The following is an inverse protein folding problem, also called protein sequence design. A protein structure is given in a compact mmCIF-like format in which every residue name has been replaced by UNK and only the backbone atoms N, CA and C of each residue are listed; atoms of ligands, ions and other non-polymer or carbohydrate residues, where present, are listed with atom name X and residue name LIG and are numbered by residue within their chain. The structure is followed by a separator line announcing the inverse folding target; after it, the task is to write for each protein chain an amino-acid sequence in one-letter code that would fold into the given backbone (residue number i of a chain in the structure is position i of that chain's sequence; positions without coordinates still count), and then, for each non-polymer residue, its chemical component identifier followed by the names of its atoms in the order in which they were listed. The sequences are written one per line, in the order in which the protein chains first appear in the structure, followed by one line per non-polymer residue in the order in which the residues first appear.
data_IF_970133391401
#
_entry.id   IF_970133391401
#
_cell.length_a   1.000
_cell.length_b   1.000
_cell.length_c   1.000
_cell.angle_alpha   90.00
_cell.angle_beta   90.00
_cell.angle_gamma   90.00
#
_symmetry.space_group_name_H-M   'P 1'
#
loop_
_entity.id
_entity.type
_entity.pdbx_description
1 polymer ?
#
# COMPACT_ATOMS: atom_id res chain seq x y z
N UNK A 1 5.18 15.53 2.88
CA UNK A 1 4.16 14.48 2.77
C UNK A 1 4.35 13.71 1.04
N UNK A 2 5.47 13.06 0.77
CA UNK A 2 5.50 12.37 -0.15
C UNK A 2 4.37 11.41 -0.97
N UNK A 3 4.18 11.05 -1.55
CA UNK A 3 3.00 9.79 -2.20
C UNK A 3 3.36 9.76 -3.58
N UNK A 4 3.06 8.03 -3.60
CA UNK A 4 2.84 7.84 -5.05
C UNK A 4 1.62 7.81 -5.51
N UNK A 5 1.14 9.11 -6.55
CA UNK A 5 0.06 8.83 -7.50
C UNK A 5 -0.07 7.91 -8.19
N UNK A 6 -1.12 7.03 -8.70
CA UNK A 6 -1.72 6.31 -9.88
C UNK A 6 -2.57 6.90 -10.38
N UNK A 7 -2.10 7.52 -11.57
CA UNK A 7 -2.84 8.13 -12.92
C UNK A 7 -3.27 7.01 -14.01
N UNK A 8 -3.03 6.16 -13.98
CA UNK A 8 -3.42 5.33 -15.12
C UNK A 8 -4.48 4.37 -15.01
N UNK A 9 -4.53 3.80 -13.48
CA UNK A 9 -5.38 2.60 -13.23
C UNK A 9 -7.07 3.59 -13.12
N UNK A 10 -7.91 3.02 -13.26
CA UNK A 10 -9.61 3.40 -13.47
C UNK A 10 -9.67 4.73 -13.28
N UNK A 11 -9.37 5.19 -14.11
CA UNK A 11 -9.08 6.94 -15.22
C UNK A 11 -8.17 7.75 -13.96
N UNK A 12 -7.21 6.81 -12.67
CA UNK A 12 -6.10 7.68 -11.89
C UNK A 12 -6.50 8.38 -10.73
N UNK A 13 -6.16 9.20 -10.62
CA UNK A 13 -6.14 10.19 -9.31
C UNK A 13 -5.92 9.04 -7.96
N UNK A 14 -5.47 8.16 -8.19
CA UNK A 14 -5.38 7.12 -6.98
C UNK A 14 -3.98 7.67 -5.89
N UNK A 15 -3.98 7.72 -4.85
CA UNK A 15 -2.81 8.25 -3.48
C UNK A 15 -2.72 6.60 -3.10
N UNK A 16 -1.29 5.91 -3.69
CA UNK A 16 -1.22 4.63 -3.11
C UNK A 16 -0.46 4.83 -1.90
N UNK A 17 -1.30 4.42 -0.79
CA UNK A 17 -0.79 4.08 0.77
C UNK A 17 -0.48 2.56 1.17
N UNK A 18 0.03 1.79 0.31
CA UNK A 18 0.34 0.50 0.78
C UNK A 18 0.69 -0.08 -1.00
N UNK A 19 2.28 -0.55 -0.22
CA UNK A 19 2.54 -1.42 -1.36
C UNK A 19 3.46 -2.41 -1.10
N UNK A 20 2.93 -4.15 -1.21
CA UNK A 20 3.37 -5.25 -0.44
C UNK A 20 4.33 -6.00 -1.80
N UNK A 21 5.12 -6.43 -1.88
CA UNK A 21 5.45 -6.96 -3.13
C UNK A 21 6.23 -8.28 -2.76
N UNK A 22 5.22 -9.00 -2.43
CA UNK A 22 5.90 -10.62 -1.52
C UNK A 22 6.83 -11.42 -3.30
N UNK A 23 7.87 -10.95 -3.17
CA UNK A 23 8.25 -12.09 -4.07
C UNK A 23 9.11 -13.28 -3.48
N UNK A 24 8.73 -14.35 -3.68
CA UNK A 24 9.35 -15.61 -3.25
C UNK A 24 10.40 -15.90 -4.55
N UNK A 25 11.60 -15.77 -4.01
CA UNK A 25 12.28 -16.37 -4.68
C UNK A 25 13.28 -17.38 -4.41
N UNK A 26 13.13 -17.94 -5.48
CA UNK A 26 13.63 -19.68 -5.23
C UNK A 26 13.30 -20.61 -3.88
N UNK A 27 11.82 -20.89 -3.39
CA UNK A 27 11.63 -21.09 -1.73
C UNK A 27 12.06 -20.44 -1.05
N UNK A 28 12.61 -19.50 -1.25
CA UNK A 28 13.44 -18.35 0.20
C UNK A 28 12.40 -17.06 0.27
N UNK A 29 12.15 -16.47 1.20
CA UNK A 29 11.18 -15.36 1.65
C UNK A 29 12.44 -14.29 1.66
N UNK A 30 12.71 -13.75 0.33
CA UNK A 30 13.26 -12.37 0.33
C UNK A 30 12.72 -11.23 0.50
N UNK A 31 12.33 -11.35 2.07
CA UNK A 31 12.06 -9.94 2.48
C UNK A 31 12.78 -9.58 3.30
N UNK A 32 14.16 -9.66 2.71
CA UNK A 32 15.45 -9.08 3.59
C UNK A 32 15.26 -8.32 2.15
N UNK A 33 15.32 -6.78 2.23
CA UNK A 33 15.96 -5.87 3.04
C UNK A 33 15.16 -4.79 3.19
N UNK A 34 13.82 -4.51 2.03
CA UNK A 34 13.00 -3.09 2.45
C UNK A 34 11.65 -3.43 2.28
N UNK A 35 10.86 -2.78 3.29
CA UNK A 35 9.34 -2.85 4.13
C UNK A 35 8.77 -4.12 4.66
N UNK A 36 9.78 -4.70 5.63
CA UNK A 36 9.34 -5.37 6.17
C UNK A 36 8.20 -5.43 7.08
N UNK A 37 6.98 -5.93 6.83
CA UNK A 37 5.53 -5.71 7.33
C UNK A 37 5.56 -6.05 8.57
N UNK A 38 6.60 -6.62 9.27
CA UNK A 38 6.75 -7.20 10.57
C UNK A 38 7.21 -5.52 11.75
N UNK A 39 6.66 -4.60 12.06
CA UNK A 39 7.33 -3.65 12.48
C UNK A 39 6.11 -3.76 14.05
N UNK A 40 6.81 -2.23 15.06
CA UNK A 40 6.10 -1.87 15.83
C UNK A 40 4.55 -1.01 15.23
N UNK A 41 3.95 -0.36 16.55
CA UNK A 41 3.14 0.62 16.69
C UNK A 41 3.28 1.91 16.09
N UNK A 42 4.60 2.56 16.43
CA UNK A 42 4.94 3.97 16.03
C UNK A 42 5.63 4.26 14.55
N UNK A 43 5.88 2.45 14.07
CA UNK A 43 6.40 2.55 12.78
C UNK A 43 5.10 2.27 11.57
N UNK A 44 3.93 1.91 12.01
CA UNK A 44 3.33 1.86 11.28
C UNK A 44 2.30 2.83 11.18
N UNK A 45 2.43 3.55 12.53
CA UNK A 45 2.04 5.08 12.55
C UNK A 45 2.38 6.14 11.77
N UNK A 46 3.89 6.00 12.08
CA UNK A 46 4.95 7.01 10.91
C UNK A 46 5.09 6.92 9.48
N UNK A 47 4.61 5.08 8.97
CA UNK A 47 5.27 4.67 8.10
C UNK A 47 6.63 4.18 7.40
N UNK A 48 6.66 3.30 6.98
CA UNK A 48 8.41 2.89 6.50
C UNK A 48 8.36 2.19 4.95
N UNK A 49 9.73 1.92 5.09
CA UNK A 49 9.71 1.06 3.62
C UNK A 49 10.36 2.20 2.57
N UNK A 50 9.73 2.06 1.51
CA UNK A 50 10.68 2.54 -0.01
C UNK A 50 9.40 2.51 -0.83
N UNK A 51 9.03 4.12 -1.33
CA UNK A 51 7.65 4.40 -2.38
C UNK A 51 7.82 3.76 -3.88
N UNK A 52 8.87 3.41 -3.82
CA UNK A 52 9.32 2.84 -5.20
C UNK A 52 9.09 1.21 -5.08
N UNK A 53 9.41 0.64 -4.36
CA UNK A 53 9.02 -0.81 -3.61
C UNK A 53 7.96 -1.09 -2.87
N UNK A 54 8.37 -1.75 -1.75
CA UNK A 54 7.73 -1.89 -0.91
C UNK A 54 7.54 -0.93 0.71
N UNK A 55 6.30 -0.33 0.78
CA UNK A 55 6.10 0.80 1.70
C UNK A 55 4.78 0.39 2.60
N UNK A 56 5.11 1.50 3.75
CA UNK A 56 3.31 1.87 4.22
C UNK A 56 3.11 3.10 4.65
N UNK A 57 2.59 4.01 4.00
CA UNK A 57 2.48 5.42 4.41
C UNK A 57 2.71 5.61 5.48
N UNK A 58 1.87 5.02 5.93
CA UNK A 58 1.57 5.44 7.36
C UNK A 58 0.39 6.18 8.04
N UNK A 59 0.26 5.18 9.16
CA UNK A 59 -1.48 5.32 9.93
C UNK A 59 -1.86 6.95 10.01
N UNK A 60 -1.07 7.90 10.51
CA UNK A 60 -1.25 9.64 10.68
C UNK A 60 -1.53 10.12 9.34
N UNK A 61 -0.76 9.36 8.41
CA UNK A 61 -0.89 10.22 6.82
C UNK A 61 -2.42 9.25 6.31
N UNK A 62 -2.54 8.48 6.42
CA UNK A 62 -3.40 7.69 5.92
C UNK A 62 -5.16 8.39 6.54
N UNK A 63 -5.31 8.42 7.66
CA UNK A 63 -6.15 9.38 8.57
C UNK A 63 -5.98 10.52 7.98
N UNK A 64 -5.10 11.36 7.75
CA UNK A 64 -5.12 12.59 7.29
C UNK A 64 -5.66 12.86 5.80
N UNK A 65 -5.37 12.05 4.99
CA UNK A 65 -6.06 11.89 3.57
C UNK A 65 -7.62 11.35 4.04
N UNK A 66 -7.55 10.28 4.46
CA UNK A 66 -8.94 9.62 4.63
C UNK A 66 -9.96 10.57 5.30
N UNK A 67 -10.33 11.54 6.32
CA UNK A 67 -11.04 12.55 7.02
C UNK A 67 -10.78 13.79 6.43
N UNK A 68 -11.07 14.12 5.29
CA UNK A 68 -11.30 15.75 4.23
C UNK A 68 -12.43 15.06 3.80
N UNK A 69 -12.88 13.93 3.77
CA UNK A 69 -14.47 13.81 3.13
C UNK A 69 -14.36 12.40 2.91
N UNK A 70 -15.63 11.94 2.01
CA UNK A 70 -15.80 10.74 1.18
C UNK A 70 -14.48 10.01 0.61
N UNK A 71 -13.84 8.95 0.80
CA UNK A 71 -13.02 8.29 0.22
C UNK A 71 -13.21 6.95 -0.72
N UNK A 72 -12.99 6.44 -1.68
CA UNK A 72 -12.66 5.44 -1.84
C UNK A 72 -11.49 5.01 -1.47
N UNK A 73 -11.16 3.24 -1.44
CA UNK A 73 -10.06 2.56 -0.78
C UNK A 73 -10.42 1.38 -2.18
N UNK A 74 -9.31 0.88 -2.63
CA UNK A 74 -8.89 0.02 -3.57
C UNK A 74 -8.09 -0.77 -3.15
N UNK A 75 -8.52 -1.87 -3.21
CA UNK A 75 -7.13 -3.37 -2.95
C UNK A 75 -6.96 -4.08 -4.03
N UNK A 76 -5.93 -3.68 -4.62
CA UNK A 76 -5.56 -4.67 -6.21
C UNK A 76 -4.49 -6.00 -5.23
N UNK A 77 -5.01 -7.75 -5.48
CA UNK A 77 -4.25 -8.41 -5.23
C UNK A 77 -4.01 -9.33 -5.90
N UNK A 78 -2.10 -9.70 -5.90
CA UNK A 78 -1.58 -10.30 -7.07
C UNK A 78 -1.48 -11.44 -6.43
N UNK A 79 -2.79 -13.10 -6.98
CA UNK A 79 -1.66 -14.32 -6.61
C UNK A 79 -0.63 -14.46 -7.68
N UNK A 80 0.27 -15.80 -6.93
CA UNK A 80 1.10 -16.21 -7.57
C UNK A 80 1.35 -16.26 -9.36
N UNK A 81 -0.03 -16.75 -9.62
CA UNK A 81 -0.38 -16.93 -11.20
C UNK A 81 -0.35 -15.57 -11.69
N UNK A 82 -0.30 -14.55 -11.66
CA UNK A 82 -0.42 -12.56 -11.68
C UNK A 82 -2.15 -12.75 -11.54
N UNK A 83 -2.47 -13.39 -11.92
CA UNK A 83 -4.19 -13.28 -11.39
C UNK A 83 -4.01 -11.89 -11.12
N UNK A 84 -4.82 -10.74 -11.29
CA UNK A 84 -5.48 -9.86 -10.56
C UNK A 84 -6.93 -9.50 -10.03
N UNK A 85 -6.72 -10.53 -8.64
CA UNK A 85 -8.29 -9.64 -7.76
C UNK A 85 -8.63 -8.26 -7.07
N UNK A 86 -9.36 -7.60 -7.92
CA UNK A 86 -10.02 -6.06 -7.22
C UNK A 86 -10.74 -6.27 -6.35
N UNK A 87 -11.06 -5.42 -5.11
CA UNK A 87 -11.87 -5.42 -4.24
C UNK A 87 -12.21 -3.68 -3.96
N UNK A 88 -12.97 -2.72 -4.53
CA UNK A 88 -13.11 -1.33 -3.79
C UNK A 88 -14.72 -0.88 -3.03
N UNK A 89 -14.25 0.03 -1.88
CA UNK A 89 -15.74 -0.01 -1.38
C UNK A 89 -15.49 1.59 -0.73
N UNK A 90 -16.61 2.50 -0.50
CA UNK A 90 -17.06 3.92 -0.57
C UNK A 90 -16.71 4.16 0.20
N UNK A 91 -16.92 3.70 1.38
CA UNK A 91 -17.79 3.62 3.01
C UNK A 91 -15.68 3.54 3.92
N UNK A 92 -14.99 4.05 3.68
CA UNK A 92 -13.68 3.90 3.91
C UNK A 92 -13.59 5.06 5.24
N UNK A 93 -13.24 4.99 6.65
CA UNK A 93 -13.52 5.66 7.74
C UNK A 93 -12.02 5.36 8.42
#
# INVERSE_FOLDING_TARGET
MDVYCDMDTDGGGWTQSLKCLHRFLDNVMYSLIVGDFYNDWESYKAGFGNMTRDFWLGNDNIYALSNQGACEIRFDIKDTKETTDMQSTKAFE
#
